data_IF_127897964309
#
_entry.id   IF_127897964309
#
_cell.length_a   1.000
_cell.length_b   1.000
_cell.length_c   1.000
_cell.angle_alpha   90.00
_cell.angle_beta   90.00
_cell.angle_gamma   90.00
#
_symmetry.space_group_name_H-M   'P 1'
#
loop_
_entity.id
_entity.type
_entity.pdbx_description
1 polymer ?
#
# COMPACT_ATOMS: atom_id res chain seq x y z
N UNK A 1 -43.58 -29.70 -34.69
CA UNK A 1 -43.45 -29.57 -33.55
C UNK A 1 -42.62 -29.85 -32.81
N UNK A 2 -42.12 -31.13 -32.95
CA UNK A 2 -41.02 -31.79 -32.51
C UNK A 2 -39.76 -30.84 -32.46
N UNK A 3 -39.02 -30.13 -33.30
CA UNK A 3 -37.82 -29.79 -33.86
C UNK A 3 -37.28 -28.67 -32.35
N UNK A 4 -38.04 -28.29 -31.71
CA UNK A 4 -37.77 -27.62 -30.68
C UNK A 4 -37.54 -27.80 -29.77
N UNK A 5 -38.11 -28.87 -29.04
CA UNK A 5 -37.92 -29.88 -27.69
C UNK A 5 -36.36 -30.59 -28.13
N UNK A 6 -36.21 -31.31 -29.22
CA UNK A 6 -34.73 -31.79 -29.12
C UNK A 6 -33.97 -30.77 -29.06
N UNK A 7 -33.83 -29.46 -29.81
CA UNK A 7 -33.02 -28.05 -29.96
C UNK A 7 -32.67 -28.09 -28.18
N UNK A 8 -33.56 -27.61 -27.41
CA UNK A 8 -33.74 -27.19 -26.22
C UNK A 8 -33.17 -28.06 -25.28
N UNK A 9 -33.55 -29.23 -25.70
CA UNK A 9 -32.58 -30.66 -25.08
C UNK A 9 -31.23 -30.81 -25.32
N UNK A 10 -30.40 -30.44 -26.63
CA UNK A 10 -29.38 -30.54 -26.72
C UNK A 10 -28.35 -29.53 -26.29
N UNK A 11 -29.31 -28.37 -26.40
CA UNK A 11 -28.76 -26.95 -25.88
C UNK A 11 -28.51 -26.79 -24.05
N UNK A 12 -29.53 -27.65 -23.57
CA UNK A 12 -29.17 -27.97 -21.60
C UNK A 12 -27.89 -29.01 -22.02
N UNK A 13 -27.66 -30.12 -22.58
CA UNK A 13 -26.60 -31.23 -22.54
C UNK A 13 -25.27 -30.04 -22.86
N UNK A 14 -25.51 -29.48 -23.76
CA UNK A 14 -23.70 -28.85 -24.14
C UNK A 14 -24.16 -28.05 -23.09
N UNK A 15 -24.54 -27.35 -22.25
CA UNK A 15 -23.89 -26.35 -21.44
C UNK A 15 -24.06 -26.77 -20.29
N UNK A 16 -24.43 -27.96 -19.86
CA UNK A 16 -24.37 -28.97 -18.65
C UNK A 16 -22.80 -29.29 -18.98
N UNK A 17 -22.20 -29.81 -19.93
CA UNK A 17 -21.06 -30.90 -20.28
C UNK A 17 -19.91 -29.55 -20.27
N UNK A 18 -20.39 -28.39 -20.77
CA UNK A 18 -19.79 -26.95 -20.62
C UNK A 18 -19.30 -26.44 -19.56
N UNK A 19 -20.44 -26.35 -18.94
CA UNK A 19 -19.93 -25.96 -17.43
C UNK A 19 -19.09 -27.11 -16.70
N UNK A 20 -19.71 -28.02 -16.86
CA UNK A 20 -18.67 -29.26 -16.03
C UNK A 20 -17.57 -29.50 -16.84
N UNK A 21 -16.73 -29.22 -17.36
CA UNK A 21 -15.21 -28.65 -18.23
C UNK A 21 -14.86 -27.46 -17.62
N UNK A 22 -15.65 -26.49 -17.58
CA UNK A 22 -15.53 -25.02 -17.67
C UNK A 22 -14.94 -24.61 -16.28
N UNK A 23 -16.00 -25.25 -15.09
CA UNK A 23 -15.46 -24.85 -13.46
C UNK A 23 -13.90 -25.35 -13.36
N UNK A 24 -14.05 -27.17 -13.61
CA UNK A 24 -12.90 -27.42 -13.03
C UNK A 24 -11.56 -26.66 -13.43
N UNK A 25 -11.74 -26.22 -15.05
CA UNK A 25 -10.28 -25.72 -16.14
C UNK A 25 -10.66 -23.91 -15.35
N UNK A 26 -11.72 -23.25 -14.34
CA UNK A 26 -11.22 -22.05 -13.87
C UNK A 26 -10.89 -22.17 -12.78
N UNK A 27 -11.45 -22.90 -11.75
CA UNK A 27 -10.92 -23.18 -9.82
C UNK A 27 -9.42 -23.65 -10.22
N UNK A 28 -9.21 -24.72 -11.47
CA UNK A 28 -7.34 -24.85 -11.57
C UNK A 28 -6.66 -23.57 -12.10
N UNK A 29 -7.25 -22.96 -12.88
CA UNK A 29 -6.62 -21.44 -13.51
C UNK A 29 -6.42 -20.60 -12.42
N UNK A 30 -7.40 -20.85 -11.27
CA UNK A 30 -7.27 -19.71 -10.26
C UNK A 30 -5.94 -20.38 -9.44
N UNK A 31 -5.93 -21.61 -9.19
CA UNK A 31 -5.09 -21.99 -8.00
C UNK A 31 -3.50 -22.14 -8.25
N UNK A 32 -3.58 -22.38 -9.88
CA UNK A 32 -2.27 -21.82 -10.53
C UNK A 32 -1.39 -20.13 -10.34
N UNK A 33 -2.85 -19.45 -10.69
CA UNK A 33 -2.60 -17.80 -10.25
C UNK A 33 -2.32 -18.03 -8.99
N UNK A 34 -2.60 -18.06 -8.05
CA UNK A 34 -2.62 -18.06 -6.58
C UNK A 34 -1.19 -18.51 -6.31
N UNK A 35 -0.74 -19.88 -7.09
CA UNK A 35 0.44 -20.38 -6.50
C UNK A 35 1.95 -19.69 -6.98
N UNK A 36 1.06 -19.12 -8.30
CA UNK A 36 2.29 -18.30 -9.22
C UNK A 36 2.50 -16.75 -8.32
N UNK A 37 1.35 -16.39 -7.40
CA UNK A 37 1.82 -15.38 -7.16
C UNK A 37 2.36 -15.50 -5.32
N UNK A 38 1.87 -16.24 -5.04
CA UNK A 38 2.69 -16.70 -3.92
C UNK A 38 4.51 -17.15 -4.07
N UNK A 39 4.56 -17.86 -5.10
CA UNK A 39 5.96 -17.98 -5.49
C UNK A 39 6.78 -16.63 -5.59
N UNK A 40 5.84 -15.76 -6.50
CA UNK A 40 6.71 -14.70 -6.99
C UNK A 40 6.55 -13.52 -5.87
N UNK A 41 6.25 -13.69 -4.57
CA UNK A 41 5.94 -12.50 -3.45
C UNK A 41 7.04 -13.77 -2.80
N UNK A 42 7.33 -14.80 -2.79
CA UNK A 42 8.57 -15.73 -2.09
C UNK A 42 9.95 -15.11 -3.06
N UNK A 43 9.67 -15.05 -4.28
CA UNK A 43 10.95 -14.52 -5.09
C UNK A 43 11.17 -13.04 -4.98
N UNK A 44 10.48 -12.18 -4.62
CA UNK A 44 10.43 -10.50 -4.43
C UNK A 44 11.64 -10.52 -3.46
N UNK A 45 12.11 -11.15 -3.09
CA UNK A 45 13.16 -11.26 -1.58
C UNK A 45 14.92 -10.70 -2.27
N UNK A 46 14.98 -10.98 -3.64
CA UNK A 46 16.24 -10.70 -4.10
C UNK A 46 15.69 -9.16 -5.08
N UNK A 47 15.49 -8.54 -4.47
CA UNK A 47 15.77 -6.83 -4.94
C UNK A 47 15.67 -5.92 -3.87
N UNK A 48 16.45 -6.34 -2.92
CA UNK A 48 16.86 -5.20 -1.72
C UNK A 48 17.55 -3.79 -2.83
N UNK A 49 17.23 -3.07 -2.45
CA UNK A 49 17.78 -1.89 -1.75
C UNK A 49 16.94 -1.48 0.05
N UNK A 50 17.87 -0.61 0.92
CA UNK A 50 17.21 -0.60 1.84
C UNK A 50 15.45 0.00 2.20
N UNK A 51 15.45 -0.12 3.40
CA UNK A 51 13.54 0.18 3.85
C UNK A 51 13.93 1.74 3.42
N UNK A 52 12.39 2.29 2.92
CA UNK A 52 12.36 3.41 3.47
C UNK A 52 10.80 3.81 3.47
N UNK A 53 11.34 4.32 5.64
CA UNK A 53 9.78 3.40 6.05
C UNK A 53 8.50 4.59 5.64
N UNK A 54 7.02 4.51 5.49
CA UNK A 54 5.69 4.94 5.31
C UNK A 54 5.56 6.37 6.52
N UNK A 55 4.85 7.44 5.33
CA UNK A 55 3.80 8.14 6.14
C UNK A 55 4.32 9.27 6.86
N UNK A 56 3.16 10.22 7.14
CA UNK A 56 1.96 10.48 7.41
C UNK A 56 1.19 11.27 6.75
N UNK A 57 -0.44 11.56 6.88
CA UNK A 57 -1.34 12.48 7.05
C UNK A 57 -1.07 13.29 8.10
N UNK A 58 -1.47 14.68 8.33
CA UNK A 58 -1.62 15.49 9.48
C UNK A 58 -3.09 15.28 9.70
N UNK A 59 -2.67 15.17 11.71
CA UNK A 59 -4.15 15.49 12.33
C UNK A 59 -3.64 16.81 12.92
N UNK A 60 -5.31 16.56 13.48
CA UNK A 60 -5.55 17.98 14.03
C UNK A 60 -5.13 18.47 15.10
N UNK A 61 -5.30 20.14 14.86
CA UNK A 61 -5.15 21.23 15.71
C UNK A 61 -5.78 20.58 17.10
N UNK A 62 -5.05 21.40 18.07
CA UNK A 62 -5.59 22.84 19.03
C UNK A 62 -4.17 22.10 19.99
N UNK A 63 -3.08 23.38 20.27
CA UNK A 63 -3.78 24.90 21.21
C UNK A 63 -4.12 24.34 22.26
N UNK A 64 -2.54 25.33 23.15
CA UNK A 64 -2.88 25.52 24.20
C UNK A 64 -1.04 26.48 24.42
N UNK A 65 -0.60 27.61 24.99
CA UNK A 65 -1.19 29.05 25.27
C UNK A 65 -0.33 29.64 25.42
N UNK A 66 -0.27 30.97 24.70
CA UNK A 66 0.06 32.32 25.04
C UNK A 66 1.68 32.78 26.18
N UNK A 67 2.28 33.61 25.06
CA UNK A 67 3.23 34.82 25.74
C UNK A 67 4.11 35.20 24.03
N UNK A 68 3.92 35.85 23.56
CA UNK A 68 3.73 36.93 23.34
C UNK A 68 5.21 37.80 22.87
N UNK A 69 5.09 38.08 21.77
CA UNK A 69 5.97 39.44 21.35
C UNK A 69 6.22 39.57 19.50
N UNK A 70 5.45 40.39 19.61
CA UNK A 70 5.09 41.46 18.35
C UNK A 70 6.33 41.22 16.56
N UNK A 71 5.14 41.02 15.97
CA UNK A 71 5.30 41.43 14.28
C UNK A 71 6.26 43.15 14.30
N UNK A 72 6.33 42.81 12.78
CA UNK A 72 6.43 41.89 11.37
C UNK A 72 7.71 41.67 10.50
N UNK A 73 8.39 40.46 10.10
CA UNK A 73 8.57 40.12 8.65
C UNK A 73 9.36 40.95 7.82
N UNK A 74 10.86 39.73 7.82
CA UNK A 74 11.74 39.91 6.42
C UNK A 74 12.21 38.36 6.98
N UNK A 75 11.38 36.98 5.80
CA UNK A 75 11.96 35.82 5.27
C UNK A 75 12.96 35.23 5.82
N UNK A 76 12.68 34.45 6.89
CA UNK A 76 14.36 33.57 7.41
C UNK A 76 14.19 32.19 6.46
N UNK A 77 15.13 31.88 5.80
CA UNK A 77 15.03 30.67 4.76
C UNK A 77 14.04 29.66 5.26
N UNK A 78 13.42 28.93 4.42
CA UNK A 78 12.91 27.66 5.43
C UNK A 78 13.23 26.57 6.15
N UNK A 79 13.25 26.38 7.62
CA UNK A 79 14.09 25.68 8.47
C UNK A 79 14.10 24.31 7.69
N UNK A 80 15.30 24.23 7.05
CA UNK A 80 15.17 22.75 6.30
C UNK A 80 14.70 21.49 7.10
N UNK A 81 14.09 20.51 6.28
CA UNK A 81 13.79 19.55 7.37
C UNK A 81 14.80 18.23 6.82
N UNK A 82 14.96 17.44 7.99
CA UNK A 82 15.41 15.48 7.43
C UNK A 82 14.51 14.70 8.16
N UNK A 83 14.86 12.99 7.82
CA UNK A 83 14.06 12.89 8.00
C UNK A 83 14.82 11.64 8.93
N UNK A 84 14.37 11.52 10.22
CA UNK A 84 15.09 10.14 10.75
C UNK A 84 15.66 9.22 10.06
N UNK A 85 16.58 8.82 10.00
CA UNK A 85 17.12 7.40 9.63
C UNK A 85 16.82 5.93 10.40
N UNK A 86 16.19 6.44 11.60
CA UNK A 86 15.78 4.93 12.61
C UNK A 86 13.97 4.32 12.61
N UNK A 87 13.40 5.95 12.25
CA UNK A 87 12.09 5.85 12.09
C UNK A 87 11.42 6.37 11.06
N UNK A 88 11.82 7.25 10.62
CA UNK A 88 10.97 8.04 9.27
C UNK A 88 10.53 9.20 9.91
N UNK A 89 10.55 9.81 10.60
CA UNK A 89 10.13 11.22 11.31
C UNK A 89 10.88 12.15 10.08
N UNK A 90 9.87 13.20 10.13
CA UNK A 90 10.37 14.31 9.37
C UNK A 90 10.94 15.56 10.83
N UNK A 91 11.75 15.55 10.98
CA UNK A 91 12.42 16.39 12.06
C UNK A 91 12.93 17.77 11.86
N UNK A 92 12.57 18.97 12.07
CA UNK A 92 13.38 20.02 11.65
C UNK A 92 15.02 19.88 11.82
N UNK A 93 15.82 20.31 10.91
CA UNK A 93 17.39 20.25 10.94
C UNK A 93 17.83 21.13 11.97
N UNK A 94 16.77 21.48 12.63
CA UNK A 94 17.75 22.02 14.28
C UNK A 94 17.64 21.58 15.80
N UNK A 95 16.67 20.26 15.37
CA UNK A 95 16.59 19.38 17.02
C UNK A 95 17.82 18.10 16.78
N UNK A 96 18.32 17.98 17.68
CA UNK A 96 19.63 17.09 17.88
C UNK A 96 19.56 15.45 18.26
N UNK A 97 18.00 14.98 18.43
CA UNK A 97 17.22 14.01 18.71
C UNK A 97 15.70 13.63 17.91
N UNK A 98 15.64 12.34 17.77
CA UNK A 98 13.88 12.48 17.01
C UNK A 98 13.32 12.24 18.02
N UNK A 99 12.55 13.11 18.03
CA UNK A 99 11.23 13.09 18.98
C UNK A 99 10.16 12.01 19.31
N UNK A 100 10.24 11.43 17.95
CA UNK A 100 9.36 10.09 17.82
C UNK A 100 9.49 8.83 19.02
N UNK A 101 11.06 8.89 18.49
CA UNK A 101 12.13 7.33 18.60
C UNK A 101 12.93 7.55 19.56
N UNK A 102 13.52 8.78 19.85
CA UNK A 102 14.71 9.15 20.51
C UNK A 102 16.26 8.99 20.48
N UNK A 103 15.84 8.83 18.96
CA UNK A 103 17.40 8.50 18.67
C UNK A 103 18.10 9.96 18.19
N UNK A 104 19.45 10.04 18.58
CA UNK A 104 20.55 11.11 17.88
C UNK A 104 20.44 10.85 16.27
N UNK A 105 20.46 12.07 16.21
CA UNK A 105 20.25 13.11 14.92
C UNK A 105 21.47 13.94 14.84
N UNK A 106 22.95 13.29 15.01
CA UNK A 106 24.40 13.67 14.55
C UNK A 106 24.25 14.09 12.92
N UNK A 107 24.90 15.27 12.59
CA UNK A 107 25.24 15.77 11.15
C UNK A 107 26.04 14.57 10.32
#
# INVERSE_FOLDING_TARGET
>A
MPRGIFVLGLLSFIFGVLALIILPIIGFLSILLGVLLMIVGLVSEEAAPAPVPPKPIKPKVKEEKKAEVTKPEKELPPPGYIYCLYCGEKIPKNSRFCPNCGAALEE
#
